data_IF_438571802803
#
_entry.id   IF_438571802803
#
_cell.length_a   1.000
_cell.length_b   1.000
_cell.length_c   1.000
_cell.angle_alpha   90.00
_cell.angle_beta   90.00
_cell.angle_gamma   90.00
#
_symmetry.space_group_name_H-M   'P 1'
#
loop_
_entity.id
_entity.type
_entity.pdbx_description
1 polymer ?
#
# COMPACT_ATOMS: atom_id res chain seq x y z
N UNK A 1 -15.99 32.11 -34.52
CA UNK A 1 -15.18 32.37 -33.31
C UNK A 1 -14.08 31.76 -33.79
N UNK A 2 -12.90 32.78 -33.61
CA UNK A 2 -11.80 32.13 -33.76
C UNK A 2 -11.20 31.64 -32.50
N UNK A 3 -11.00 30.16 -32.17
CA UNK A 3 -10.80 29.77 -30.69
C UNK A 3 -9.18 30.38 -30.79
N UNK A 4 -8.78 31.65 -29.73
CA UNK A 4 -7.26 31.87 -29.35
C UNK A 4 -6.36 31.24 -28.97
N UNK A 5 -5.43 30.54 -29.64
CA UNK A 5 -4.97 29.30 -29.76
C UNK A 5 -3.67 29.35 -28.71
N UNK A 6 -3.51 31.25 -28.65
CA UNK A 6 -2.68 31.47 -27.48
C UNK A 6 -2.99 30.92 -26.41
N UNK A 7 -3.92 32.06 -25.95
CA UNK A 7 -4.38 31.62 -23.90
C UNK A 7 -4.77 29.67 -24.17
N UNK A 8 -5.62 28.91 -24.93
CA UNK A 8 -5.07 27.49 -25.00
C UNK A 8 -3.95 27.03 -24.55
N UNK A 9 -2.86 27.92 -25.22
CA UNK A 9 -1.57 26.97 -25.49
C UNK A 9 -0.88 27.51 -23.81
N UNK A 10 -1.23 28.41 -23.52
CA UNK A 10 -0.65 29.61 -22.25
C UNK A 10 -1.72 28.50 -20.63
N UNK A 11 -2.93 28.47 -21.18
CA UNK A 11 -3.61 27.34 -20.16
C UNK A 11 -3.16 26.05 -19.83
N UNK A 12 -2.36 25.20 -21.07
CA UNK A 12 -1.50 24.11 -21.39
C UNK A 12 -0.45 23.97 -20.88
N UNK A 13 0.19 25.11 -20.87
CA UNK A 13 1.52 25.18 -20.67
C UNK A 13 1.47 25.26 -18.71
N UNK A 14 0.23 26.37 -18.38
CA UNK A 14 -0.17 26.82 -17.10
C UNK A 14 0.12 24.98 -16.34
N UNK A 15 -1.41 24.23 -16.95
CA UNK A 15 -1.11 23.02 -16.55
C UNK A 15 0.04 21.99 -16.52
N UNK A 16 0.95 22.04 -17.28
CA UNK A 16 2.47 21.63 -17.24
C UNK A 16 3.01 21.93 -15.95
N UNK A 17 2.96 22.96 -15.33
CA UNK A 17 4.01 23.62 -14.39
C UNK A 17 3.13 23.10 -13.06
N UNK A 18 1.61 22.39 -13.03
CA UNK A 18 1.15 21.89 -11.48
C UNK A 18 1.33 20.60 -12.06
N UNK A 19 2.40 20.00 -10.54
CA UNK A 19 2.56 18.47 -10.52
C UNK A 19 1.29 17.79 -9.33
N UNK A 20 0.58 16.78 -9.91
CA UNK A 20 0.18 16.12 -8.29
C UNK A 20 0.27 14.64 -8.58
N UNK A 21 0.64 14.15 -7.55
CA UNK A 21 0.74 12.89 -7.25
C UNK A 21 0.00 12.55 -5.93
N UNK A 22 -0.23 10.98 -6.59
CA UNK A 22 -0.82 10.54 -5.20
C UNK A 22 0.47 10.15 -4.28
N UNK A 23 0.59 10.86 -2.72
CA UNK A 23 1.20 10.71 -1.92
C UNK A 23 1.31 9.15 -1.04
N UNK A 24 0.36 8.78 -0.47
CA UNK A 24 0.02 7.78 0.53
C UNK A 24 -1.37 7.25 0.52
N UNK A 25 -1.44 6.05 0.91
CA UNK A 25 -2.48 5.51 1.74
C UNK A 25 -2.88 5.29 2.92
N UNK A 26 -4.11 5.80 4.31
CA UNK A 26 -3.47 5.99 5.15
C UNK A 26 -5.09 4.49 6.38
N UNK A 27 -3.83 3.73 6.57
CA UNK A 27 -4.75 2.99 7.52
C UNK A 27 -4.66 3.66 8.92
N UNK A 28 -5.83 3.14 9.67
CA UNK A 28 -5.70 3.08 10.98
C UNK A 28 -5.83 1.58 12.09
N UNK A 29 -4.64 1.83 12.43
CA UNK A 29 -4.19 1.16 13.32
C UNK A 29 -4.34 0.70 14.61
N UNK A 30 -4.29 -0.68 15.42
CA UNK A 30 -4.75 -0.71 16.86
C UNK A 30 -3.66 -0.71 17.76
N UNK A 31 -2.42 -1.52 16.79
CA UNK A 31 -1.08 -1.86 17.35
C UNK A 31 0.14 -1.91 16.64
N UNK A 32 0.87 -0.56 17.05
CA UNK A 32 2.11 -0.22 15.97
C UNK A 32 2.95 -1.27 15.62
N UNK A 33 3.03 -2.18 16.54
CA UNK A 33 4.21 -3.20 16.30
C UNK A 33 4.06 -4.39 15.53
N UNK A 34 2.86 -4.82 15.77
CA UNK A 34 2.21 -6.01 14.97
C UNK A 34 1.78 -5.34 13.59
N UNK A 35 1.52 -4.31 13.28
CA UNK A 35 1.04 -3.88 11.67
C UNK A 35 2.77 -3.52 11.22
N UNK A 36 3.68 -2.78 11.81
CA UNK A 36 4.91 -2.63 11.45
C UNK A 36 5.34 -4.11 10.99
N UNK A 37 5.69 -5.38 11.92
CA UNK A 37 6.00 -6.41 11.86
C UNK A 37 5.35 -7.19 10.47
N UNK A 38 3.84 -7.30 10.21
CA UNK A 38 3.49 -7.49 9.22
C UNK A 38 3.60 -7.06 7.40
N UNK A 39 3.69 -5.42 8.11
CA UNK A 39 4.47 -4.90 6.18
C UNK A 39 5.84 -5.39 5.93
N UNK A 40 6.40 -4.94 7.30
CA UNK A 40 7.80 -5.43 7.08
C UNK A 40 8.04 -7.42 6.42
N UNK A 41 6.69 -7.77 6.39
CA UNK A 41 7.42 -9.26 5.74
C UNK A 41 6.75 -9.23 4.55
N UNK A 42 5.95 -8.63 4.14
CA UNK A 42 5.30 -8.49 2.87
C UNK A 42 6.91 -7.06 2.13
N UNK A 43 7.67 -7.00 2.73
CA UNK A 43 8.91 -5.89 1.85
C UNK A 43 8.62 -3.95 2.42
N UNK A 44 7.81 -4.27 3.39
CA UNK A 44 8.18 -2.92 3.22
C UNK A 44 9.23 -1.97 4.36
N UNK A 45 9.83 -1.30 4.29
CA UNK A 45 10.51 -0.35 5.91
C UNK A 45 10.11 0.67 6.35
N UNK A 46 10.20 0.81 7.13
CA UNK A 46 9.75 1.85 8.03
C UNK A 46 10.58 3.19 7.73
N UNK A 47 9.93 4.16 7.23
CA UNK A 47 10.87 5.54 6.65
C UNK A 47 10.95 6.70 7.71
N UNK A 48 9.98 6.76 8.71
CA UNK A 48 9.63 7.65 9.79
C UNK A 48 8.85 7.32 10.85
N UNK A 49 8.31 7.96 11.91
CA UNK A 49 7.33 8.01 12.71
C UNK A 49 6.92 9.52 13.12
N UNK A 50 6.00 9.83 12.94
CA UNK A 50 5.72 11.50 13.73
C UNK A 50 4.56 11.33 14.52
N UNK A 51 5.02 11.91 16.06
CA UNK A 51 3.64 12.16 16.34
C UNK A 51 2.91 13.00 16.25
N UNK A 52 1.67 13.18 16.62
CA UNK A 52 0.74 14.21 16.05
C UNK A 52 -0.09 14.74 17.69
N UNK A 53 0.43 15.39 18.27
CA UNK A 53 0.03 15.97 19.60
C UNK A 53 -0.12 15.13 20.51
N UNK A 54 -0.91 15.09 21.49
CA UNK A 54 -0.82 14.01 22.47
C UNK A 54 -1.92 12.85 21.82
N UNK A 55 -2.63 12.84 20.25
CA UNK A 55 -3.34 12.05 19.88
C UNK A 55 -2.96 10.89 19.27
N UNK A 56 -2.44 10.94 18.37
CA UNK A 56 -1.85 9.87 17.46
C UNK A 56 -0.56 9.49 17.03
N UNK A 57 -0.11 8.69 16.33
CA UNK A 57 1.00 8.29 15.99
C UNK A 57 1.06 7.73 14.85
N UNK A 58 1.67 8.68 13.63
CA UNK A 58 1.90 8.18 11.97
C UNK A 58 2.95 7.55 11.89
N UNK A 59 2.90 6.24 11.48
CA UNK A 59 3.91 5.28 10.77
C UNK A 59 4.06 5.52 9.54
N UNK A 60 5.24 5.42 8.60
CA UNK A 60 5.25 5.85 7.68
C UNK A 60 5.95 5.14 6.81
N UNK A 61 5.87 4.41 6.26
CA UNK A 61 6.32 2.87 5.28
C UNK A 61 6.38 2.71 3.81
N UNK A 62 7.49 2.25 3.33
CA UNK A 62 7.82 1.98 1.52
C UNK A 62 8.26 0.67 1.48
N UNK A 63 7.74 0.75 0.13
CA UNK A 63 8.35 -0.33 -0.70
C UNK A 63 9.56 -0.22 -1.33
N UNK A 64 11.02 -0.95 -1.84
CA UNK A 64 11.89 -0.76 -2.25
C UNK A 64 11.59 0.67 -3.32
N UNK A 65 10.78 0.27 -3.93
CA UNK A 65 11.03 0.72 -5.67
C UNK A 65 9.72 2.01 -5.64
N UNK A 66 9.42 2.13 -4.46
CA UNK A 66 8.35 3.69 -4.00
C UNK A 66 8.90 4.66 -4.24
N UNK A 67 9.90 5.26 -4.38
CA UNK A 67 11.16 6.22 -4.17
C UNK A 67 11.24 6.88 -2.64
N UNK A 68 11.44 8.35 -2.54
CA UNK A 68 11.41 8.56 -0.88
C UNK A 68 9.89 9.52 -0.58
N UNK A 69 9.14 8.94 -1.25
CA UNK A 69 7.60 9.31 -0.68
C UNK A 69 6.99 8.39 -0.26
N UNK A 70 6.49 8.43 1.21
CA UNK A 70 5.93 7.72 1.87
C UNK A 70 4.77 7.14 1.42
N UNK A 71 4.51 6.00 0.71
CA UNK A 71 3.25 5.47 -0.01
C UNK A 71 2.00 4.69 0.75
N UNK A 72 2.67 4.37 2.80
CA UNK A 72 1.84 3.46 3.44
C UNK A 72 2.04 4.96 4.65
N UNK A 73 0.67 5.37 5.25
CA UNK A 73 0.66 5.94 6.34
C UNK A 73 -0.33 4.93 7.27
N UNK A 74 0.50 4.62 8.47
CA UNK A 74 -0.43 3.90 9.53
C UNK A 74 -0.18 4.81 10.56
N UNK A 75 -1.70 4.65 10.96
CA UNK A 75 -1.83 6.11 11.94
C UNK A 75 -2.35 5.24 13.34
N UNK A 76 -2.14 5.41 14.08
CA UNK A 76 -2.44 4.98 15.69
C UNK A 76 -3.07 6.27 16.53
N UNK A 77 -3.96 5.81 16.71
CA UNK A 77 -4.94 6.60 17.95
C UNK A 77 -4.92 6.20 19.33
N UNK A 78 -4.36 6.82 19.81
CA UNK A 78 -4.38 6.71 21.33
C UNK A 78 -5.67 6.39 22.11
N UNK A 79 -5.99 5.26 22.60
CA UNK A 79 -7.22 4.48 23.16
C UNK A 79 -8.27 4.73 22.47
N UNK A 80 -7.76 4.18 21.08
CA UNK A 80 -8.92 3.15 19.70
C UNK A 80 -8.05 1.93 19.72
N UNK A 81 -8.95 0.66 20.39
CA UNK A 81 -8.49 -0.66 20.37
C UNK A 81 -9.25 -1.08 18.90
N UNK A 82 -10.07 -0.69 18.60
CA UNK A 82 -10.85 -1.98 17.71
C UNK A 82 -11.67 -0.68 16.39
N UNK A 83 -11.41 -0.92 15.08
CA UNK A 83 -12.38 -0.17 13.84
C UNK A 83 -13.01 -1.22 13.05
N UNK A 84 -14.24 -0.40 12.53
CA UNK A 84 -15.02 -0.88 11.60
C UNK A 84 -14.68 -1.06 10.01
N UNK A 85 -13.98 -1.48 9.59
CA UNK A 85 -13.68 -1.60 7.60
C UNK A 85 -14.76 -1.16 7.37
N UNK A 86 -16.07 -2.04 7.25
CA UNK A 86 -16.58 -2.24 6.84
C UNK A 86 -16.76 -2.72 5.19
N UNK A 87 -17.63 -2.86 4.23
CA UNK A 87 -18.04 -3.16 2.88
C UNK A 87 -17.42 -2.26 1.67
N UNK A 88 -17.38 -1.51 1.94
CA UNK A 88 -16.92 -0.42 1.20
C UNK A 88 -15.72 0.24 0.76
N UNK A 89 -14.44 -0.29 1.37
CA UNK A 89 -13.42 -0.75 1.27
C UNK A 89 -12.86 -1.35 0.04
N UNK A 90 -12.13 -1.73 -0.83
CA UNK A 90 -11.59 -2.84 -1.11
C UNK A 90 -10.10 -3.52 -0.52
N UNK A 91 -9.48 -3.10 -1.49
CA UNK A 91 -7.83 -3.25 -1.10
C UNK A 91 -6.86 -2.21 -1.63
N UNK A 92 -5.67 -2.39 -1.45
CA UNK A 92 -4.92 -1.91 -1.97
C UNK A 92 -3.42 -3.35 -2.57
N UNK A 93 -3.00 -3.06 -4.12
CA UNK A 93 -2.34 -3.75 -4.50
C UNK A 93 -0.23 -3.82 -4.61
N UNK A 94 0.38 -4.71 -4.36
CA UNK A 94 1.62 -4.47 -4.43
C UNK A 94 2.58 -5.93 -5.30
N UNK A 95 3.44 -5.36 -5.98
CA UNK A 95 4.10 -7.05 -6.48
C UNK A 95 5.18 -7.46 -5.80
N UNK A 96 5.27 -8.88 -5.72
CA UNK A 96 6.37 -9.14 -5.14
C UNK A 96 7.13 -10.45 -6.46
N UNK A 97 8.77 -10.15 -6.44
CA UNK A 97 9.51 -11.46 -6.86
C UNK A 97 9.15 -12.88 -6.55
N UNK A 98 8.86 -12.82 -5.64
CA UNK A 98 8.71 -14.07 -4.40
C UNK A 98 7.53 -13.98 -3.79
N UNK A 99 6.14 -14.53 -3.93
CA UNK A 99 5.45 -14.43 -3.58
C UNK A 99 5.39 -15.75 -2.43
N UNK A 100 6.13 -16.92 -3.10
CA UNK A 100 6.21 -18.39 -2.07
C UNK A 100 6.82 -17.43 -0.71
N UNK A 101 8.15 -17.07 -0.56
CA UNK A 101 8.83 -16.82 0.28
C UNK A 101 8.53 -15.60 1.48
N UNK A 102 7.44 -14.42 0.63
CA UNK A 102 6.96 -13.64 1.59
C UNK A 102 5.80 -14.71 2.57
N UNK A 103 4.92 -15.63 1.87
CA UNK A 103 4.17 -16.27 2.26
C UNK A 103 4.39 -17.14 3.52
N UNK A 104 5.84 -17.50 3.05
CA UNK A 104 6.48 -18.16 4.23
C UNK A 104 6.60 -17.44 5.05
N UNK A 105 7.36 -16.01 5.53
CA UNK A 105 7.69 -14.97 6.31
C UNK A 105 6.23 -14.72 7.10
N UNK A 106 5.32 -14.69 6.41
CA UNK A 106 3.76 -14.63 7.11
C UNK A 106 3.49 -15.44 7.74
N UNK A 107 3.71 -16.52 7.41
CA UNK A 107 3.21 -17.96 8.36
C UNK A 107 4.19 -18.17 9.33
N UNK A 108 5.40 -17.36 9.33
CA UNK A 108 6.04 -17.44 10.67
C UNK A 108 5.37 -16.35 12.07
N UNK A 109 4.48 -15.67 11.66
CA UNK A 109 3.64 -14.46 11.98
C UNK A 109 2.12 -15.20 12.44
N UNK A 110 1.54 -16.50 11.90
CA UNK A 110 0.54 -16.95 11.36
C UNK A 110 -0.20 -16.78 10.96
N UNK A 111 -0.05 -15.77 10.08
CA UNK A 111 -0.78 -15.19 8.98
C UNK A 111 -0.33 -16.00 8.02
N UNK A 112 -1.51 -16.60 7.83
CA UNK A 112 -2.13 -16.86 5.93
C UNK A 112 -3.00 -16.03 5.49
N UNK A 113 -2.93 -16.93 3.66
CA UNK A 113 -3.30 -16.05 2.74
C UNK A 113 -5.17 -16.22 2.67
N UNK A 114 -5.93 -15.66 2.19
CA UNK A 114 -7.30 -15.91 2.38
C UNK A 114 -7.92 -17.28 1.52
N UNK A 115 -7.15 -17.50 0.56
CA UNK A 115 -6.88 -18.55 -0.19
C UNK A 115 -5.72 -18.69 -0.48
N UNK A 116 -4.87 -20.13 -0.87
CA UNK A 116 -3.78 -19.96 -1.85
C UNK A 116 -3.58 -19.47 -3.31
N UNK A 117 -2.16 -19.32 -3.16
CA UNK A 117 -2.15 -18.76 -4.70
C UNK A 117 -2.93 -18.88 -5.80
N UNK A 118 -3.28 -18.15 -6.58
CA UNK A 118 -4.23 -18.19 -7.97
C UNK A 118 -4.43 -17.18 -9.08
N UNK A 119 -4.52 -17.82 -10.09
CA UNK A 119 -4.23 -17.24 -11.82
C UNK A 119 -5.64 -16.47 -11.80
N UNK A 120 -5.97 -15.25 -11.89
CA UNK A 120 -7.35 -14.85 -12.17
C UNK A 120 -7.57 -15.25 -13.74
N UNK A 121 -6.47 -15.61 -14.75
CA UNK A 121 -6.77 -15.84 -16.33
C UNK A 121 -5.51 -17.11 -16.36
N UNK A 122 -5.94 -17.46 -17.42
CA UNK A 122 -4.93 -18.91 -17.45
C UNK A 122 -3.72 -18.57 -18.16
N UNK A 123 -2.61 -18.45 -17.72
CA UNK A 123 -1.18 -17.86 -18.17
C UNK A 123 -1.23 -16.74 -17.57
N UNK A 124 -2.14 -16.41 -16.75
CA UNK A 124 -1.51 -14.84 -16.34
C UNK A 124 -1.15 -15.42 -14.77
N UNK A 125 -0.60 -13.76 -13.96
CA UNK A 125 0.32 -13.45 -12.70
C UNK A 125 -0.37 -14.40 -11.62
N UNK A 126 0.46 -15.10 -10.83
CA UNK A 126 -0.12 -15.64 -9.53
C UNK A 126 -0.67 -13.94 -8.45
N UNK A 127 -1.98 -14.48 -7.60
CA UNK A 127 -1.97 -13.32 -6.80
C UNK A 127 -2.25 -14.26 -5.60
N UNK A 128 -2.46 -13.41 -4.41
CA UNK A 128 -3.39 -13.51 -3.94
C UNK A 128 -3.62 -12.63 -2.77
N UNK A 129 -4.59 -12.94 -1.20
CA UNK A 129 -4.98 -11.74 -0.45
C UNK A 129 -4.88 -12.42 1.03
N UNK A 130 -3.78 -11.03 1.38
CA UNK A 130 -3.21 -11.12 2.95
C UNK A 130 -4.18 -10.12 3.98
N UNK A 131 -4.69 -10.37 4.96
CA UNK A 131 -5.08 -9.48 5.67
C UNK A 131 -3.67 -8.98 6.97
N UNK A 132 -3.82 -7.85 7.33
CA UNK A 132 -3.13 -7.24 8.06
C UNK A 132 -3.54 -7.24 9.46
N UNK A 133 -3.08 -7.18 10.68
CA UNK A 133 -3.69 -7.45 12.23
C UNK A 133 -5.00 -6.77 12.15
N UNK A 134 -5.14 -5.82 11.89
CA UNK A 134 -6.81 -4.81 11.56
C UNK A 134 -7.42 -5.18 10.74
N UNK A 135 -7.66 -6.08 9.44
CA UNK A 135 -8.28 -6.73 8.66
C UNK A 135 -8.06 -6.00 7.11
N UNK A 136 -7.09 -5.59 7.43
CA UNK A 136 -6.72 -4.49 6.19
C UNK A 136 -6.41 -5.64 4.91
N UNK A 137 -7.20 -5.45 3.70
CA UNK A 137 -6.61 -6.50 2.55
C UNK A 137 -5.65 -5.64 2.24
N UNK A 138 -4.70 -6.66 1.53
CA UNK A 138 -3.57 -6.12 0.59
C UNK A 138 -3.29 -7.73 -0.92
N UNK A 139 -3.73 -6.98 -1.60
CA UNK A 139 -3.25 -8.01 -2.80
C UNK A 139 -2.18 -8.37 -2.95
N UNK A 140 -1.23 -9.16 -3.49
CA UNK A 140 -0.14 -9.38 -3.57
C UNK A 140 -0.27 -10.18 -5.28
N UNK A 141 0.44 -9.75 -5.95
CA UNK A 141 0.86 -9.74 -7.29
C UNK A 141 1.98 -9.99 -7.46
N UNK A 142 2.56 -11.31 -8.16
CA UNK A 142 3.64 -12.05 -8.05
C UNK A 142 3.90 -11.58 -9.56
N UNK A 143 5.03 -10.81 -9.68
CA UNK A 143 5.78 -10.12 -10.57
C UNK A 143 6.23 -11.29 -11.67
N UNK A 144 6.30 -11.53 -12.81
CA UNK A 144 6.74 -12.49 -13.89
C UNK A 144 8.06 -12.31 -13.88
N UNK A 145 8.71 -13.42 -13.94
CA UNK A 145 9.82 -13.46 -14.30
C UNK A 145 9.86 -13.15 -15.76
N UNK A 146 10.97 -11.90 -16.13
CA UNK A 146 11.17 -11.91 -17.43
C UNK A 146 11.63 -13.23 -17.81
N UNK A 147 11.56 -14.09 -18.70
CA UNK A 147 12.08 -14.78 -19.40
C UNK A 147 13.14 -14.19 -20.55
N UNK A 148 14.59 -14.36 -20.04
CA UNK A 148 15.91 -13.51 -20.85
C UNK A 148 15.87 -14.59 -21.57
#
# INVERSE_FOLDING_TARGET
MAVDRTRLRDQLNRQKEIRMSLVHTCYRITDIDSSVKFYEALGFKEVHRMPIREEAINVFMNLPEDGDEPRLELTYNFGVDSYEIGTGYGHIAITSDDLDGMLAALREQGIEPERPPYSLREGGSRICFVRDPDGYRIEVIERGTKSV
#
